data_IF_272849398681
#
_entry.id   IF_272849398681
#
_cell.length_a   1.000
_cell.length_b   1.000
_cell.length_c   1.000
_cell.angle_alpha   90.00
_cell.angle_beta   90.00
_cell.angle_gamma   90.00
#
_symmetry.space_group_name_H-M   'P 1'
#
loop_
_entity.id
_entity.type
_entity.pdbx_description
1 polymer ?
#
# COMPACT_ATOMS: atom_id res chain seq x y z
N UNK A 1 8.11 -26.31 -10.04
CA UNK A 1 7.96 -25.02 -9.22
C UNK A 1 6.02 -25.37 -9.45
N UNK A 2 5.73 -25.05 -8.62
CA UNK A 2 4.23 -25.83 -8.34
C UNK A 2 3.35 -24.39 -8.51
N UNK A 3 2.67 -23.84 -9.62
CA UNK A 3 2.37 -23.08 -10.09
C UNK A 3 0.61 -22.39 -9.24
N UNK A 4 0.39 -22.00 -8.49
CA UNK A 4 -0.76 -21.66 -7.70
C UNK A 4 -1.85 -21.20 -8.78
N UNK A 5 -2.98 -22.55 -8.41
CA UNK A 5 -4.05 -21.66 -9.34
C UNK A 5 -4.24 -20.20 -9.21
N UNK A 6 -4.72 -19.22 -10.37
CA UNK A 6 -4.92 -17.81 -10.43
C UNK A 6 -6.34 -18.24 -10.18
N UNK A 7 -6.98 -17.33 -8.65
CA UNK A 7 -8.33 -17.63 -8.41
C UNK A 7 -9.19 -17.14 -8.71
N UNK A 8 -10.41 -17.57 -9.33
CA UNK A 8 -10.87 -17.20 -10.16
C UNK A 8 -12.35 -16.04 -9.68
N UNK A 9 -11.95 -16.15 -8.19
CA UNK A 9 -13.03 -15.33 -7.14
C UNK A 9 -12.72 -14.16 -7.19
N UNK A 10 -13.21 -13.13 -7.53
CA UNK A 10 -13.66 -11.53 -7.57
C UNK A 10 -13.28 -10.96 -6.22
N UNK A 11 -13.50 -12.14 -5.05
CA UNK A 11 -13.59 -11.99 -3.68
C UNK A 11 -12.71 -12.72 -3.12
N UNK A 12 -11.75 -13.95 -3.55
CA UNK A 12 -10.85 -14.46 -2.82
C UNK A 12 -9.22 -13.83 -2.59
N UNK A 13 -8.76 -13.55 -1.52
CA UNK A 13 -7.25 -12.86 -1.41
C UNK A 13 -6.79 -13.50 -2.30
N UNK A 14 -5.63 -11.92 -3.05
CA UNK A 14 -4.56 -12.55 -3.66
C UNK A 14 -3.63 -13.49 -3.42
N UNK A 15 -2.97 -14.61 -4.19
CA UNK A 15 -2.46 -15.30 -4.03
C UNK A 15 -0.60 -14.50 -4.22
N UNK A 16 0.44 -15.25 -3.31
CA UNK A 16 1.72 -14.90 -4.35
C UNK A 16 2.00 -14.70 -5.35
N UNK A 17 1.88 -15.49 -6.65
CA UNK A 17 1.95 -15.00 -8.18
C UNK A 17 1.52 -13.74 -8.84
N UNK A 18 -0.13 -13.77 -7.82
CA UNK A 18 -1.12 -12.18 -8.25
C UNK A 18 -0.52 -11.24 -7.17
N UNK A 19 0.18 -11.29 -6.38
CA UNK A 19 0.95 -9.80 -5.73
C UNK A 19 1.92 -9.86 -6.44
N UNK A 20 3.18 -10.77 -6.95
CA UNK A 20 3.97 -10.84 -7.51
C UNK A 20 3.76 -9.89 -9.15
N UNK A 21 2.50 -10.47 -10.05
CA UNK A 21 1.91 -9.64 -10.70
C UNK A 21 1.64 -8.12 -10.53
N UNK A 22 1.10 -7.87 -9.55
CA UNK A 22 1.02 -6.35 -8.56
C UNK A 22 1.90 -5.83 -8.86
N UNK A 23 2.80 -6.29 -7.97
CA UNK A 23 4.56 -5.40 -7.66
C UNK A 23 4.94 -5.52 -9.29
N UNK A 24 4.91 -5.67 -10.26
CA UNK A 24 5.07 -6.26 -11.82
C UNK A 24 4.52 -4.56 -12.31
N UNK A 25 3.77 -4.78 -12.69
CA UNK A 25 2.38 -3.83 -12.68
C UNK A 25 2.87 -2.15 -11.78
N UNK A 26 2.83 -2.18 -10.84
CA UNK A 26 3.49 -0.88 -9.93
C UNK A 26 4.89 -0.41 -9.99
N UNK A 27 5.77 -1.03 -10.40
CA UNK A 27 7.09 -0.79 -10.96
C UNK A 27 7.13 -0.68 -12.41
N UNK A 28 6.14 -0.83 -13.43
CA UNK A 28 6.09 -0.37 -14.54
C UNK A 28 4.85 1.20 -14.04
N UNK A 29 4.20 1.47 -13.70
CA UNK A 29 3.92 2.75 -12.64
C UNK A 29 4.65 3.93 -12.52
N UNK A 30 5.50 3.16 -11.65
CA UNK A 30 6.33 4.38 -11.26
C UNK A 30 7.62 4.74 -11.98
N UNK A 31 7.89 3.85 -12.79
CA UNK A 31 8.46 4.10 -14.01
C UNK A 31 8.48 5.05 -15.13
N UNK A 32 6.83 5.19 -15.33
CA UNK A 32 5.88 5.77 -16.04
C UNK A 32 5.22 6.94 -15.21
N UNK A 33 5.82 7.21 -13.88
CA UNK A 33 5.12 8.85 -13.12
C UNK A 33 6.56 9.32 -12.15
N UNK A 34 6.41 10.58 -12.25
CA UNK A 34 7.25 11.22 -11.60
C UNK A 34 7.52 11.40 -9.92
N UNK A 35 6.39 10.22 -9.18
CA UNK A 35 6.45 10.59 -7.91
C UNK A 35 6.95 8.98 -8.21
N UNK A 36 7.43 8.67 -6.99
CA UNK A 36 7.83 7.05 -6.39
C UNK A 36 6.72 6.60 -5.80
N UNK A 37 6.26 5.26 -6.66
CA UNK A 37 5.50 4.49 -6.11
C UNK A 37 5.90 2.75 -5.82
N UNK A 38 5.45 2.47 -4.90
CA UNK A 38 5.92 0.85 -4.57
C UNK A 38 4.46 0.11 -4.23
N UNK A 39 4.67 -1.52 -4.05
CA UNK A 39 3.76 -2.32 -4.10
C UNK A 39 3.27 -1.79 -2.42
N UNK A 40 4.42 -1.34 -1.35
CA UNK A 40 4.36 -1.18 -0.08
C UNK A 40 3.67 -0.01 0.07
N UNK A 41 3.64 0.76 -0.51
CA UNK A 41 3.11 2.32 -0.40
C UNK A 41 1.18 2.13 -1.07
N UNK A 42 1.40 1.54 -2.41
CA UNK A 42 0.24 1.16 -2.58
C UNK A 42 -0.65 0.76 -2.00
N UNK A 43 -0.15 -0.33 -1.00
CA UNK A 43 -0.71 -1.31 -0.05
C UNK A 43 -1.85 -0.15 1.38
N UNK A 44 -0.01 0.74 1.61
CA UNK A 44 -0.53 1.57 3.16
C UNK A 44 -1.54 2.61 2.51
N UNK A 45 -1.66 2.97 0.96
CA UNK A 45 -2.63 3.80 0.53
C UNK A 45 -3.96 3.28 0.54
N UNK A 46 -4.09 1.91 -0.01
CA UNK A 46 -5.53 1.42 -0.45
C UNK A 46 -6.17 1.37 0.97
N UNK A 47 -5.17 1.28 2.38
CA UNK A 47 -5.52 0.37 3.80
C UNK A 47 -6.29 1.55 4.33
N UNK A 48 -5.82 3.01 3.86
CA UNK A 48 -5.99 4.18 4.24
C UNK A 48 -7.71 4.38 3.95
N UNK A 49 -7.52 4.21 2.58
CA UNK A 49 -8.89 4.33 1.44
C UNK A 49 -10.43 3.89 2.85
N UNK A 50 -9.62 2.32 2.95
CA UNK A 50 -10.28 1.70 3.51
C UNK A 50 -10.58 2.58 4.92
N UNK A 51 -9.77 2.62 5.58
CA UNK A 51 -10.18 3.74 6.93
C UNK A 51 -10.64 4.83 6.74
N UNK A 52 -10.80 5.44 5.64
CA UNK A 52 -11.38 7.34 5.61
C UNK A 52 -12.76 6.75 6.10
N UNK A 53 -12.88 8.35 6.66
CA UNK A 53 -14.56 8.61 7.12
C UNK A 53 -15.35 8.63 6.44
N UNK A 54 -15.06 8.84 4.50
CA UNK A 54 -16.03 8.71 3.63
C UNK A 54 -15.44 7.68 2.83
N UNK A 55 -16.24 7.09 2.04
CA UNK A 55 -16.29 6.61 0.44
C UNK A 55 -15.54 7.33 -0.72
N UNK A 56 -13.86 7.45 -1.21
CA UNK A 56 -13.74 8.14 -1.68
C UNK A 56 -13.02 7.51 -3.50
N UNK A 57 -14.06 8.06 -4.45
CA UNK A 57 -13.75 6.86 -5.37
C UNK A 57 -12.82 7.19 -6.66
N UNK A 58 -12.72 5.95 -7.19
CA UNK A 58 -11.36 5.92 -8.19
C UNK A 58 -10.61 7.06 -8.94
N UNK A 59 -11.50 8.28 -9.89
CA UNK A 59 -11.55 9.26 -10.23
C UNK A 59 -11.03 10.56 -9.33
N UNK A 60 -11.01 10.25 -7.68
CA UNK A 60 -10.58 10.80 -6.65
C UNK A 60 -9.08 10.76 -6.16
N UNK A 61 -8.95 9.33 -5.98
CA UNK A 61 -7.77 8.79 -5.29
C UNK A 61 -6.78 8.54 -6.34
N UNK A 62 -6.64 8.53 -7.75
CA UNK A 62 -5.65 7.92 -8.38
C UNK A 62 -5.25 8.96 -8.99
N UNK A 63 -5.47 10.12 -9.27
CA UNK A 63 -4.99 11.62 -9.16
C UNK A 63 -3.86 11.68 -8.14
N UNK A 64 -4.10 11.44 -6.70
CA UNK A 64 -3.91 12.26 -5.81
C UNK A 64 -2.76 10.65 -5.17
N UNK A 65 -2.46 9.71 -6.14
CA UNK A 65 -1.41 8.35 -5.51
C UNK A 65 -0.24 8.54 -6.46
N UNK A 66 -0.78 8.97 -7.80
CA UNK A 66 0.17 9.36 -9.13
C UNK A 66 0.67 10.94 -9.17
N UNK A 67 -0.01 11.51 -8.24
CA UNK A 67 0.40 13.11 -8.23
C UNK A 67 -0.02 13.67 -9.72
N UNK A 68 -1.05 13.33 -10.39
CA UNK A 68 -1.22 13.51 -11.71
C UNK A 68 -3.29 13.68 -11.65
N UNK A 69 -3.23 14.88 -12.37
CA UNK A 69 -4.88 15.01 -12.59
C UNK A 69 -5.48 14.02 -13.61
N UNK A 70 -5.11 13.43 -14.46
CA UNK A 70 -5.58 12.14 -15.21
C UNK A 70 -5.41 10.75 -14.73
N UNK A 71 -4.72 10.85 -13.84
CA UNK A 71 -4.81 9.36 -12.72
C UNK A 71 -3.73 8.27 -13.44
N UNK A 72 -4.80 7.43 -14.08
CA UNK A 72 -4.06 5.89 -14.58
C UNK A 72 -4.35 6.55 -16.44
N UNK A 73 -4.90 7.59 -16.37
CA UNK A 73 -4.76 7.65 -17.97
C UNK A 73 -3.49 8.01 -18.65
N UNK A 74 -3.16 7.13 -19.77
CA UNK A 74 -1.80 6.98 -20.40
C UNK A 74 -0.66 6.48 -19.87
N UNK A 75 -0.83 6.13 -18.31
CA UNK A 75 0.24 5.57 -17.60
C UNK A 75 0.64 3.84 -18.24
N UNK A 76 -0.53 3.33 -18.77
CA UNK A 76 -0.59 1.44 -19.41
C UNK A 76 -0.74 2.36 -21.06
N UNK A 77 0.46 1.55 -21.50
CA UNK A 77 0.62 1.53 -23.24
C UNK A 77 -0.58 0.66 -23.88
N UNK A 78 -1.34 -0.25 -23.02
CA UNK A 78 -2.15 -1.22 -23.56
C UNK A 78 -3.28 -1.38 -22.69
N UNK A 79 -4.31 -1.70 -23.07
CA UNK A 79 -5.45 -1.52 -22.27
C UNK A 79 -5.82 -3.34 -21.56
N UNK A 80 -5.15 -4.17 -21.48
CA UNK A 80 -4.81 -5.09 -20.80
C UNK A 80 -4.33 -5.13 -19.67
N UNK A 81 -2.97 -4.71 -19.91
CA UNK A 81 -2.33 -4.01 -18.08
C UNK A 81 -2.94 -3.01 -17.19
N UNK A 82 -3.89 -2.44 -18.05
CA UNK A 82 -4.63 -1.77 -17.32
C UNK A 82 -5.84 -2.25 -16.52
N UNK A 83 -6.25 -3.14 -17.63
CA UNK A 83 -7.50 -3.73 -16.83
C UNK A 83 -6.84 -5.19 -16.00
N UNK A 84 -5.86 -5.61 -16.31
CA UNK A 84 -5.41 -6.30 -14.86
C UNK A 84 -4.17 -5.91 -13.76
N UNK A 85 -4.45 -4.22 -13.94
CA UNK A 85 -3.92 -4.00 -12.80
C UNK A 85 -5.65 -3.20 -12.12
N UNK A 86 -6.17 -2.69 -12.53
CA UNK A 86 -7.83 -2.58 -11.59
C UNK A 86 -8.59 -3.77 -10.96
N UNK A 87 -7.68 -4.70 -12.15
CA UNK A 87 -8.53 -6.04 -10.89
C UNK A 87 -7.90 -6.52 -10.22
N UNK A 88 -6.68 -7.04 -9.87
CA UNK A 88 -6.01 -6.92 -8.66
C UNK A 88 -5.50 -6.11 -7.32
N UNK A 89 -5.96 -4.80 -7.82
CA UNK A 89 -6.08 -3.49 -6.87
C UNK A 89 -7.21 -3.28 -6.18
N UNK A 90 -8.62 -4.00 -7.20
CA UNK A 90 -9.68 -3.81 -6.82
C UNK A 90 -10.02 -5.30 -6.05
N UNK A 91 -9.62 -6.49 -6.00
CA UNK A 91 -9.80 -7.44 -5.18
C UNK A 91 -8.77 -7.09 -3.86
N UNK A 92 -7.49 -6.97 -3.85
CA UNK A 92 -7.04 -6.55 -2.65
C UNK A 92 -7.62 -5.50 -1.62
N UNK A 93 -7.70 -4.32 -2.40
CA UNK A 93 -9.30 -3.57 -1.76
C UNK A 93 -10.19 -4.15 -0.85
N UNK A 94 -11.18 -5.40 -2.11
CA UNK A 94 -11.92 -5.75 -1.39
C UNK A 94 -11.14 -6.74 0.03
N UNK A 95 -10.01 -7.69 -0.05
CA UNK A 95 -9.50 -8.35 1.02
C UNK A 95 -8.85 -7.32 2.50
N UNK A 96 -8.92 -6.11 2.52
CA UNK A 96 -8.28 -5.50 3.29
C UNK A 96 -9.32 -4.47 3.60
N UNK A 97 -10.37 -4.21 2.75
CA UNK A 97 -12.05 -3.99 3.52
C UNK A 97 -12.54 -5.39 5.15
N UNK A 98 -12.32 -6.56 4.09
CA UNK A 98 -12.74 -7.88 4.91
C UNK A 98 -11.74 -7.81 6.56
N UNK A 99 -10.82 -7.91 6.07
CA UNK A 99 -9.76 -8.01 7.31
C UNK A 99 -10.05 -6.96 8.50
N UNK A 100 -10.42 -5.97 8.10
CA UNK A 100 -10.66 -4.57 9.08
C UNK A 100 -11.88 -4.76 9.61
N UNK A 101 -12.95 -4.87 8.50
CA UNK A 101 -14.18 -5.75 9.56
C UNK A 101 -14.07 -6.98 10.03
N UNK A 102 -12.87 -8.04 10.12
CA UNK A 102 -12.79 -9.10 10.90
C UNK A 102 -13.04 -8.58 12.39
N UNK A 103 -13.89 -9.38 12.95
CA UNK A 103 -13.78 -9.48 14.89
C UNK A 103 -12.81 -10.44 15.11
N UNK A 104 -11.31 -9.57 14.89
CA UNK A 104 -10.13 -10.53 15.46
C UNK A 104 -9.77 -10.19 16.68
N UNK A 105 -9.44 -11.20 17.80
CA UNK A 105 -8.76 -11.09 19.14
C UNK A 105 -7.54 -10.59 19.34
N UNK A 106 -6.67 -11.08 18.08
CA UNK A 106 -5.16 -11.02 18.10
C UNK A 106 -4.55 -10.83 17.45
N UNK A 107 -3.60 -10.59 16.77
CA UNK A 107 -2.56 -10.34 15.43
C UNK A 107 -2.86 -11.99 14.30
N UNK A 108 -2.84 -12.64 15.17
CA UNK A 108 -2.46 -14.20 15.08
C UNK A 108 -3.28 -14.74 14.49
N UNK A 109 -4.61 -14.24 14.18
CA UNK A 109 -5.65 -14.67 13.73
C UNK A 109 -5.01 -14.97 11.86
N UNK A 110 -5.34 -15.45 11.31
CA UNK A 110 -5.70 -15.50 10.05
C UNK A 110 -6.41 -14.71 9.14
N UNK A 111 -7.57 -14.12 9.79
CA UNK A 111 -8.55 -12.34 9.16
C UNK A 111 -7.42 -11.14 9.93
N UNK A 112 -6.35 -11.43 10.19
CA UNK A 112 -5.86 -10.44 10.62
C UNK A 112 -5.77 -9.29 9.19
N UNK A 113 -5.20 -8.52 9.32
CA UNK A 113 -4.99 -7.87 8.19
C UNK A 113 -3.35 -7.96 8.10
N UNK A 114 -3.12 -8.45 6.80
CA UNK A 114 -1.19 -8.97 6.56
C UNK A 114 -1.21 -7.63 5.38
N UNK A 115 -0.34 -6.67 5.90
CA UNK A 115 0.56 -5.58 4.56
C UNK A 115 1.11 -6.25 3.85
N UNK A 116 1.27 -5.35 2.69
CA UNK A 116 2.23 -6.24 1.45
C UNK A 116 3.12 -5.24 2.05
N UNK A 117 4.48 -5.71 3.06
CA UNK A 117 5.66 -5.17 3.15
C UNK A 117 6.68 -5.91 2.62
N UNK A 118 7.89 -5.51 1.74
CA UNK A 118 8.96 -6.06 1.49
C UNK A 118 9.70 -7.17 2.79
N UNK A 119 10.09 -8.28 2.29
CA UNK A 119 11.33 -8.95 3.28
C UNK A 119 12.05 -8.65 2.60
N UNK A 120 12.95 -7.28 3.08
CA UNK A 120 14.56 -7.23 2.76
C UNK A 120 15.44 -8.33 2.99
N UNK A 121 15.16 -8.80 4.38
CA UNK A 121 16.11 -9.60 4.77
C UNK A 121 16.40 -10.94 3.56
N UNK A 122 15.03 -11.19 3.44
CA UNK A 122 15.15 -12.24 2.22
C UNK A 122 15.38 -12.21 1.23
N UNK A 123 15.24 -11.02 0.83
CA UNK A 123 15.34 -10.94 -0.78
C UNK A 123 17.30 -10.20 -0.56
N UNK A 124 17.87 -9.94 0.38
CA UNK A 124 18.81 -9.47 -0.01
C UNK A 124 19.82 -10.91 0.64
N UNK A 125 19.02 -11.93 1.39
CA UNK A 125 19.64 -13.34 1.53
C UNK A 125 19.58 -14.54 -0.12
N UNK A 126 19.08 -13.88 -0.63
CA UNK A 126 18.89 -14.53 -2.37
C UNK A 126 20.06 -14.22 -3.51
N UNK A 127 20.21 -12.79 -2.95
CA UNK A 127 21.23 -11.64 -3.90
C UNK A 127 22.35 -12.19 -3.95
N UNK A 128 23.13 -11.69 -5.33
CA UNK A 128 24.40 -12.33 -5.71
C UNK A 128 25.63 -11.29 -4.08
N UNK A 129 26.48 -11.33 -3.36
CA UNK A 129 26.59 -10.46 -2.59
C UNK A 129 27.21 -9.05 -3.53
N UNK A 130 27.54 -8.95 -4.14
CA UNK A 130 27.53 -7.35 -5.31
C UNK A 130 26.43 -6.84 -5.21
N UNK A 131 25.49 -7.57 -5.63
CA UNK A 131 24.30 -7.09 -5.74
C UNK A 131 23.14 -6.40 -4.48
N UNK A 132 23.60 -7.61 -3.14
CA UNK A 132 22.82 -7.31 -2.23
C UNK A 132 23.37 -6.13 -1.63
N UNK A 133 24.69 -5.52 -1.27
CA UNK A 133 25.82 -5.03 -0.86
C UNK A 133 25.34 -3.42 -1.44
N UNK A 134 25.20 -3.24 -2.90
CA UNK A 134 24.39 -1.80 -3.66
C UNK A 134 23.32 -1.87 -3.13
N UNK A 135 22.36 -2.79 -3.19
CA UNK A 135 21.02 -2.39 -2.16
C UNK A 135 21.16 -1.62 -0.96
N UNK A 136 22.01 -2.67 -0.08
CA UNK A 136 22.49 -1.96 1.08
C UNK A 136 22.74 -0.45 1.08
N UNK A 137 23.89 -0.29 0.38
CA UNK A 137 25.01 1.22 0.51
C UNK A 137 23.69 2.51 -0.46
N UNK A 138 22.63 1.57 -0.75
CA UNK A 138 21.65 2.51 -1.75
C UNK A 138 20.63 3.14 -0.51
N UNK A 139 20.61 2.53 1.11
CA UNK A 139 19.59 2.83 1.98
C UNK A 139 18.08 2.19 1.41
N UNK A 140 18.04 0.50 2.39
CA UNK A 140 16.90 -0.03 2.46
C UNK A 140 15.70 0.62 2.83
N UNK A 141 14.77 0.91 2.75
CA UNK A 141 13.56 1.83 3.93
C UNK A 141 13.41 0.57 4.99
N UNK A 142 13.51 0.99 6.35
CA UNK A 142 13.43 0.42 7.43
C UNK A 142 12.00 -0.11 7.42
N UNK A 143 11.81 -1.55 8.22
CA UNK A 143 10.49 -1.82 8.89
C UNK A 143 9.18 -1.07 7.46
N UNK A 144 8.23 -1.28 8.14
CA UNK A 144 7.34 -0.72 6.90
C UNK A 144 6.90 0.94 6.74
N UNK A 145 8.54 1.36 6.17
CA UNK A 145 8.47 2.67 5.91
C UNK A 145 7.56 3.42 4.73
N UNK A 146 7.50 2.54 3.97
CA UNK A 146 7.01 2.68 2.37
C UNK A 146 5.88 2.85 2.94
N UNK A 147 5.15 1.72 3.06
CA UNK A 147 3.55 1.52 3.83
C UNK A 147 2.98 2.54 4.71
N UNK A 148 3.87 2.70 5.32
CA UNK A 148 3.35 3.76 6.36
C UNK A 148 2.85 5.34 5.52
N UNK A 149 4.00 5.41 4.73
CA UNK A 149 4.36 6.58 3.61
C UNK A 149 2.77 6.68 2.62
N UNK A 150 2.33 5.69 1.79
CA UNK A 150 1.75 5.36 1.08
C UNK A 150 0.18 5.53 2.12
N UNK A 151 0.12 5.60 3.60
CA UNK A 151 -1.21 5.49 3.97
C UNK A 151 -1.08 6.64 4.81
N UNK A 152 0.00 7.99 5.26
CA UNK A 152 -0.21 9.18 5.14
C UNK A 152 -0.65 9.82 4.04
N UNK A 153 -0.21 9.53 2.89
CA UNK A 153 -0.27 10.49 1.69
C UNK A 153 -1.82 10.29 1.86
N UNK A 154 -2.43 9.33 2.00
CA UNK A 154 -3.97 9.76 1.75
C UNK A 154 -4.55 10.33 3.00
N UNK A 155 -4.15 9.74 4.84
CA UNK A 155 -4.64 10.78 5.74
C UNK A 155 -4.39 12.16 5.27
N UNK A 156 -3.23 12.46 5.30
CA UNK A 156 -2.73 14.34 4.75
C UNK A 156 -3.56 14.86 3.56
N UNK A 157 -3.75 13.60 2.36
CA UNK A 157 -4.46 14.86 1.29
C UNK A 157 -5.90 15.40 1.92
N UNK A 158 -6.60 14.13 2.47
CA UNK A 158 -7.67 14.24 2.89
C UNK A 158 -7.98 14.35 4.09
N UNK A 159 -6.77 15.65 4.85
CA UNK A 159 -6.82 15.80 6.49
C UNK A 159 -8.35 16.23 6.88
N UNK A 160 -9.17 17.32 6.14
CA UNK A 160 -10.89 17.64 6.52
C UNK A 160 -11.14 16.85 6.89
N UNK A 161 -11.68 15.87 5.75
CA UNK A 161 -12.15 14.44 6.22
C UNK A 161 -12.29 13.77 7.60
N UNK A 162 -11.25 14.00 7.95
CA UNK A 162 -10.47 13.58 9.66
C UNK A 162 -10.65 14.39 10.64
N UNK A 163 -11.44 14.99 10.10
CA UNK A 163 -10.90 16.91 11.41
C UNK A 163 -12.45 16.17 12.10
N UNK A 164 -12.26 15.98 13.56
CA UNK A 164 -12.47 16.31 14.41
C UNK A 164 -12.94 17.50 15.83
N UNK A 165 -13.68 17.74 16.06
CA UNK A 165 -14.21 19.02 16.83
C UNK A 165 -13.20 18.92 18.10
N UNK A 166 -12.46 20.06 17.90
CA UNK A 166 -10.91 21.04 18.93
C UNK A 166 -11.34 20.73 20.02
N UNK A 167 -10.23 19.60 20.78
CA UNK A 167 -10.44 19.39 22.21
C UNK A 167 -11.52 17.91 22.71
N UNK A 168 -11.85 17.35 21.71
CA UNK A 168 -12.49 15.99 21.82
C UNK A 168 -11.72 14.99 22.51
N UNK A 169 -12.31 13.75 22.84
CA UNK A 169 -11.72 12.85 23.62
C UNK A 169 -11.22 11.91 21.76
N UNK A 170 -12.30 12.09 21.06
CA UNK A 170 -12.30 11.33 19.74
C UNK A 170 -10.84 11.78 18.68
N UNK A 171 -10.31 12.95 18.59
CA UNK A 171 -9.92 13.58 17.82
C UNK A 171 -8.30 13.15 18.77
N UNK A 172 -8.02 13.39 20.05
CA UNK A 172 -6.74 12.93 20.53
C UNK A 172 -6.57 11.54 20.78
N UNK A 173 -7.72 11.31 20.05
CA UNK A 173 -7.47 9.13 20.03
C UNK A 173 -6.98 9.06 18.78
N UNK A 174 -7.59 10.02 17.49
CA UNK A 174 -7.04 9.82 16.07
C UNK A 174 -5.49 10.27 16.16
N UNK A 175 -5.47 11.11 16.50
CA UNK A 175 -4.06 11.26 16.64
C UNK A 175 -3.15 10.29 17.45
N UNK A 176 -3.18 9.91 18.77
CA UNK A 176 -2.13 9.01 18.89
C UNK A 176 -2.09 7.69 18.12
N UNK A 177 -3.49 7.63 17.34
CA UNK A 177 -3.49 5.91 16.83
C UNK A 177 -2.50 6.45 15.34
N UNK A 178 -2.27 7.54 15.06
CA UNK A 178 -1.59 8.06 14.29
C UNK A 178 -0.24 8.40 14.30
N UNK A 179 0.02 8.37 14.72
CA UNK A 179 1.59 8.70 15.55
C UNK A 179 2.77 7.35 15.27
N UNK A 180 2.15 6.65 15.41
CA UNK A 180 3.20 5.54 15.11
C UNK A 180 3.42 5.10 13.29
N UNK A 181 2.47 5.80 12.76
CA UNK A 181 2.50 5.97 11.35
C UNK A 181 3.73 6.87 10.83
N UNK A 182 3.83 8.27 11.62
CA UNK A 182 4.72 9.47 11.17
C UNK A 182 5.78 8.88 12.04
N UNK A 183 6.56 7.71 12.80
CA UNK A 183 7.25 7.58 13.19
C UNK A 183 8.04 7.02 12.17
N UNK A 184 6.52 5.82 11.42
CA UNK A 184 7.43 4.90 10.72
C UNK A 184 7.94 5.82 9.32
N UNK A 185 7.23 6.49 8.90
CA UNK A 185 7.41 7.18 7.60
C UNK A 185 8.80 8.11 7.73
N UNK A 186 9.14 9.06 8.95
CA UNK A 186 9.69 9.50 9.59
C UNK A 186 11.49 8.69 9.13
N UNK A 187 12.78 9.73 8.25
CA UNK A 187 13.88 9.36 8.04
C UNK A 187 14.70 8.47 9.50
N UNK A 188 15.36 7.90 9.07
CA UNK A 188 15.93 7.28 10.19
C UNK A 188 16.61 8.54 11.06
N UNK A 189 17.56 8.99 10.33
CA UNK A 189 18.33 10.19 10.88
C UNK A 189 17.45 11.37 11.64
N UNK A 190 16.36 11.31 11.63
CA UNK A 190 14.82 12.57 12.76
C UNK A 190 14.50 11.22 13.33
N UNK A 191 14.67 10.15 13.69
CA UNK A 191 14.48 9.41 15.05
C UNK A 191 15.08 9.02 16.16
#
# INVERSE_FOLDING_TARGET
>A
MSTSPVSKSPHAPLGDAEIDALADLVDLIDERTEVPISLEGLDGFITALACSPRAIPPEEFFPVLLDRPDGLATVFENAADEARFLALFNRRRKEIERALAAPIENLADPKALSPLVMDWDGLLAELPPAEAKRLQDAGIPPYAQLWAGGFLLAVEHWEDDWTLPLGSKDEAFVDEVLDPFYVLAAPLDEL
#
